data_IF_467105260034
#
_entry.id   IF_467105260034
#
_cell.length_a   1.000
_cell.length_b   1.000
_cell.length_c   1.000
_cell.angle_alpha   90.00
_cell.angle_beta   90.00
_cell.angle_gamma   90.00
#
_symmetry.space_group_name_H-M   'P 1'
#
loop_
_entity.id
_entity.type
_entity.pdbx_description
1 polymer ?
#
# COMPACT_ATOMS: atom_id res chain seq x y z
N UNK A 1 6.84 -6.85 -23.17
CA UNK A 1 7.09 -6.79 -21.48
C UNK A 1 7.42 -8.06 -21.52
N UNK A 2 9.07 -8.06 -20.64
CA UNK A 2 8.95 -8.97 -19.67
C UNK A 2 8.75 -8.83 -18.17
N UNK A 3 7.63 -10.08 -17.65
CA UNK A 3 7.29 -9.72 -15.94
C UNK A 3 7.83 -10.48 -14.98
N UNK A 4 8.60 -10.23 -13.82
CA UNK A 4 8.85 -11.87 -13.00
C UNK A 4 8.27 -11.10 -12.21
N UNK A 5 7.75 -12.36 -11.58
CA UNK A 5 7.03 -12.50 -10.49
C UNK A 5 7.78 -13.38 -9.60
N UNK A 6 7.55 -12.97 -8.27
CA UNK A 6 8.61 -13.68 -7.09
C UNK A 6 7.48 -13.67 -5.63
N UNK A 7 8.19 -14.10 -4.85
CA UNK A 7 7.53 -14.32 -3.29
C UNK A 7 8.68 -14.12 -2.64
N UNK A 8 8.82 -13.26 -1.52
CA UNK A 8 9.48 -12.80 -0.53
C UNK A 8 9.20 -13.49 1.21
N UNK A 9 9.92 -14.10 1.45
CA UNK A 9 9.85 -14.58 2.44
C UNK A 9 10.76 -13.69 3.63
N UNK A 10 10.00 -13.19 4.84
CA UNK A 10 10.34 -12.23 5.56
C UNK A 10 10.00 -12.60 7.40
N UNK A 11 10.32 -13.54 7.39
CA UNK A 11 9.76 -14.52 8.95
C UNK A 11 8.79 -14.88 9.11
N UNK A 12 7.68 -13.74 9.28
CA UNK A 12 6.50 -14.28 9.65
C UNK A 12 5.56 -13.63 8.62
N UNK A 13 5.92 -13.11 7.29
CA UNK A 13 5.25 -12.37 6.56
C UNK A 13 5.97 -13.38 5.24
N UNK A 14 4.64 -13.20 4.21
CA UNK A 14 5.54 -13.47 2.76
C UNK A 14 4.61 -12.43 1.71
N UNK A 15 5.39 -12.24 1.22
CA UNK A 15 5.66 -10.48 0.26
C UNK A 15 5.18 -10.92 -1.04
N UNK A 16 4.23 -11.19 -1.96
CA UNK A 16 4.17 -11.26 -3.44
C UNK A 16 4.59 -10.05 -4.21
N UNK A 17 5.34 -10.13 -4.87
CA UNK A 17 5.62 -8.76 -6.15
C UNK A 17 5.62 -9.19 -7.30
N UNK A 18 5.83 -8.16 -8.17
CA UNK A 18 6.17 -8.43 -9.40
C UNK A 18 6.81 -6.95 -10.23
N UNK A 19 8.11 -7.36 -11.00
CA UNK A 19 8.79 -6.57 -11.87
C UNK A 19 8.37 -6.49 -13.36
N UNK A 20 7.66 -5.34 -13.66
CA UNK A 20 7.40 -5.21 -14.99
C UNK A 20 8.60 -4.37 -15.69
N UNK A 21 9.22 -4.96 -16.99
CA UNK A 21 10.20 -3.82 -17.73
C UNK A 21 11.70 -4.84 -17.27
N UNK A 22 12.83 -3.75 -17.91
CA UNK A 22 13.69 -4.29 -17.94
C UNK A 22 15.01 -3.35 -17.60
N UNK A 23 14.45 -2.25 -17.51
CA UNK A 23 15.22 -0.70 -17.32
C UNK A 23 16.14 -0.79 -15.94
N UNK A 24 17.33 -0.33 -16.41
CA UNK A 24 18.21 -0.35 -15.17
C UNK A 24 17.72 0.61 -14.16
N UNK A 25 17.28 1.87 -14.05
CA UNK A 25 16.32 2.48 -13.15
C UNK A 25 15.21 1.70 -12.82
N UNK A 26 14.61 1.55 -11.24
CA UNK A 26 13.76 1.04 -10.57
C UNK A 26 13.28 2.12 -9.74
N UNK A 27 11.55 1.84 -10.57
CA UNK A 27 10.54 2.51 -9.86
C UNK A 27 10.17 1.56 -9.26
N UNK A 28 9.81 1.67 -7.78
CA UNK A 28 9.49 0.95 -6.36
C UNK A 28 8.04 1.34 -6.36
N UNK A 29 6.81 0.92 -5.95
CA UNK A 29 5.31 1.26 -6.08
C UNK A 29 4.52 0.85 -4.67
N UNK A 30 4.77 1.55 -3.81
CA UNK A 30 4.08 1.32 -2.76
C UNK A 30 2.32 1.71 -2.41
N UNK A 31 1.69 0.93 -2.32
CA UNK A 31 0.11 1.06 -1.70
C UNK A 31 -0.19 1.17 -0.60
N UNK A 32 -1.75 2.37 -1.13
CA UNK A 32 -1.47 2.58 0.29
C UNK A 32 -2.96 1.79 0.93
N UNK A 33 -3.52 2.11 2.05
CA UNK A 33 -3.69 0.88 3.01
C UNK A 33 -5.68 0.39 2.46
N UNK A 34 -4.93 -1.13 2.46
CA UNK A 34 -5.95 -1.81 1.84
C UNK A 34 -5.96 -2.03 0.60
N UNK A 35 -5.14 -1.32 -0.07
CA UNK A 35 -5.17 -1.17 -1.82
C UNK A 35 -4.04 -2.39 -1.87
N UNK A 36 -4.03 -3.20 -3.51
CA UNK A 36 -3.35 -3.96 -3.80
C UNK A 36 -2.68 -3.33 -4.85
N UNK A 37 -1.10 -3.98 -4.89
CA UNK A 37 -0.72 -3.94 -6.54
C UNK A 37 -1.25 -3.65 -7.71
N UNK A 38 -2.77 -4.26 -7.72
CA UNK A 38 -3.67 -4.21 -9.04
C UNK A 38 -3.85 -2.99 -9.20
N UNK A 39 -3.58 -1.83 -8.23
CA UNK A 39 -3.89 -0.38 -8.18
C UNK A 39 -3.22 -0.04 -9.28
N UNK A 40 -1.78 -0.56 -9.28
CA UNK A 40 -0.56 0.18 -10.42
C UNK A 40 -0.61 0.01 -10.88
N UNK A 41 -1.94 -0.87 -12.02
CA UNK A 41 -2.05 -1.19 -13.42
C UNK A 41 -1.54 -0.30 -14.43
N UNK A 42 -2.75 1.16 -14.43
CA UNK A 42 -2.32 2.15 -15.80
C UNK A 42 -0.52 2.84 -14.89
N UNK A 43 -0.69 3.14 -13.76
CA UNK A 43 1.02 3.70 -13.81
C UNK A 43 2.34 2.43 -14.62
N UNK A 44 2.32 1.00 -13.90
CA UNK A 44 3.18 0.46 -14.44
C UNK A 44 3.00 0.65 -16.59
N UNK A 45 2.17 0.78 -17.04
CA UNK A 45 1.59 1.03 -18.22
C UNK A 45 2.06 2.06 -19.02
N UNK A 46 2.41 3.49 -17.79
CA UNK A 46 3.12 4.45 -18.56
C UNK A 46 4.53 4.41 -18.27
N UNK A 47 4.79 4.20 -17.26
CA UNK A 47 6.77 3.90 -16.93
C UNK A 47 7.47 2.83 -17.58
N UNK A 48 6.64 1.53 -17.75
CA UNK A 48 7.26 0.46 -18.08
C UNK A 48 8.28 0.39 -19.87
N UNK A 49 8.27 1.18 -20.33
CA UNK A 49 9.03 1.77 -21.33
C UNK A 49 10.29 2.41 -21.07
N UNK A 50 10.64 2.66 -19.82
CA UNK A 50 11.78 3.86 -19.66
C UNK A 50 12.71 3.29 -18.13
N UNK A 51 11.24 2.71 -17.47
CA UNK A 51 11.42 2.11 -15.97
C UNK A 51 11.76 0.49 -15.93
N UNK A 52 12.06 -0.38 -14.79
CA UNK A 52 11.85 -1.67 -14.31
C UNK A 52 10.12 -0.96 -13.52
N UNK A 53 9.21 -1.30 -12.96
CA UNK A 53 8.51 -0.76 -12.24
C UNK A 53 8.16 -2.22 -11.53
N UNK A 54 8.44 -2.17 -9.83
CA UNK A 54 8.26 -2.71 -9.13
C UNK A 54 7.19 -2.79 -8.05
N UNK A 55 5.93 -3.97 -7.97
CA UNK A 55 4.56 -3.54 -7.23
C UNK A 55 4.54 -4.83 -6.23
N UNK A 56 4.17 -4.52 -5.36
CA UNK A 56 3.92 -5.64 -4.61
C UNK A 56 2.63 -5.31 -3.17
N UNK A 57 2.57 -6.46 -2.72
CA UNK A 57 1.28 -6.19 -1.80
C UNK A 57 1.90 -6.50 -0.37
N UNK A 58 1.74 -5.21 0.63
CA UNK A 58 2.13 -5.72 2.23
C UNK A 58 1.65 -6.38 2.53
N UNK A 59 1.89 -7.47 3.89
CA UNK A 59 1.55 -8.55 4.67
C UNK A 59 -0.14 -8.14 5.02
N UNK A 60 -1.10 -9.03 5.31
CA UNK A 60 -2.29 -8.59 5.29
C UNK A 60 -3.37 -7.80 4.51
N UNK A 61 -2.12 -7.29 2.99
CA UNK A 61 -3.05 -6.73 1.91
C UNK A 61 -2.99 -7.69 0.66
N UNK A 62 -4.16 -7.58 -0.18
CA UNK A 62 -4.17 -8.75 -1.37
C UNK A 62 -3.73 -10.25 -1.14
N UNK A 63 -2.41 -10.39 -1.44
CA UNK A 63 -1.90 -11.71 -1.71
C UNK A 63 -0.75 -12.05 -0.32
N UNK A 64 -0.92 -10.80 0.27
CA UNK A 64 0.62 -10.46 0.73
C UNK A 64 -0.15 -11.19 2.15
N UNK A 65 0.63 -12.09 2.96
CA UNK A 65 0.26 -13.15 4.12
C UNK A 65 0.76 -12.82 5.44
N UNK A 66 0.40 -12.80 6.20
CA UNK A 66 0.65 -12.92 7.71
C UNK A 66 0.63 -14.68 8.54
N UNK A 67 2.16 -15.34 8.15
CA UNK A 67 1.69 -16.64 8.40
C UNK A 67 2.07 -17.29 10.17
N UNK A 68 2.25 -16.13 10.81
CA UNK A 68 2.43 -16.41 12.42
C UNK A 68 1.66 -15.36 13.64
N UNK A 69 2.29 -14.84 14.10
CA UNK A 69 2.02 -14.10 15.77
C UNK A 69 0.98 -13.35 15.11
N UNK A 70 0.79 -11.96 15.90
CA UNK A 70 -0.52 -11.13 16.07
C UNK A 70 -0.86 -10.96 14.41
N UNK A 71 -2.48 -10.73 14.71
CA UNK A 71 -2.73 -10.51 12.93
C UNK A 71 -2.70 -9.55 12.07
N UNK A 72 -1.85 -8.25 12.55
CA UNK A 72 -2.24 -7.18 12.41
C UNK A 72 0.16 -7.04 12.16
N UNK A 73 0.27 -5.95 11.51
CA UNK A 73 1.86 -5.59 10.71
C UNK A 73 2.35 -4.05 11.63
N UNK A 74 3.18 -3.97 12.17
CA UNK A 74 3.67 -2.38 12.60
C UNK A 74 4.20 -1.96 12.22
N UNK A 75 4.37 -0.81 11.93
CA UNK A 75 4.69 0.54 11.55
C UNK A 75 5.84 0.00 11.29
N UNK A 76 7.06 -0.32 11.71
CA UNK A 76 8.63 -0.87 11.65
C UNK A 76 8.58 -1.84 10.54
N UNK A 77 7.73 -3.06 10.74
CA UNK A 77 7.75 -4.11 10.45
C UNK A 77 7.06 -3.82 8.60
N UNK A 78 6.35 -2.67 8.45
CA UNK A 78 6.13 -2.30 6.80
C UNK A 78 7.02 -1.47 6.30
N UNK A 79 8.16 -0.58 7.26
CA UNK A 79 9.18 -0.35 6.49
C UNK A 79 10.20 -1.45 6.07
N UNK A 80 10.97 -1.98 6.89
CA UNK A 80 11.79 -3.06 6.88
C UNK A 80 11.12 -4.30 5.99
N UNK A 81 9.65 -4.09 5.21
CA UNK A 81 9.32 -5.20 4.11
C UNK A 81 9.48 -4.55 3.16
N UNK A 82 9.42 -2.83 3.07
CA UNK A 82 9.66 -1.82 1.85
C UNK A 82 10.88 -1.95 1.54
N UNK A 83 12.04 -1.95 2.66
CA UNK A 83 13.19 -2.50 2.63
C UNK A 83 13.92 -3.78 1.77
N UNK A 84 12.76 -4.26 2.42
CA UNK A 84 13.33 -5.99 1.80
C UNK A 84 13.21 -6.13 0.42
N UNK A 85 11.86 -5.87 -0.37
CA UNK A 85 11.42 -5.34 -1.44
C UNK A 85 12.52 -4.34 -1.96
N UNK A 86 12.86 -3.42 -2.08
CA UNK A 86 14.07 -2.46 -2.64
C UNK A 86 15.03 -3.30 -2.89
N UNK A 87 15.85 -4.25 -1.79
CA UNK A 87 16.67 -4.93 -2.15
C UNK A 87 17.07 -6.16 -3.12
N UNK A 88 15.29 -6.78 -2.64
CA UNK A 88 15.07 -7.96 -4.31
C UNK A 88 14.89 -7.27 -5.50
N UNK A 89 14.61 -6.15 -5.81
CA UNK A 89 14.04 -5.41 -6.95
C UNK A 89 14.46 -4.54 -7.76
N UNK A 90 15.14 -4.18 -6.71
CA UNK A 90 16.27 -3.04 -7.33
C UNK A 90 17.35 -3.73 -7.58
N UNK A 91 17.61 -3.55 -9.29
CA UNK A 91 19.05 -4.26 -9.38
C UNK A 91 20.88 -3.06 -9.71
N UNK A 92 20.64 -2.11 -9.46
CA UNK A 92 21.57 -0.86 -9.48
C UNK A 92 20.94 0.21 -8.45
N UNK A 93 21.56 0.34 -7.87
CA UNK A 93 22.01 1.70 -6.71
C UNK A 93 20.74 2.40 -5.87
N UNK A 94 20.43 3.08 -6.34
CA UNK A 94 19.04 4.55 -5.80
C UNK A 94 17.88 3.90 -6.47
N UNK A 95 17.01 3.88 -6.01
CA UNK A 95 15.42 3.54 -6.66
C UNK A 95 14.75 5.20 -6.65
N UNK A 96 13.84 4.98 -7.45
CA UNK A 96 12.97 5.72 -7.15
C UNK A 96 11.55 5.30 -6.53
N UNK A 97 10.97 6.13 -5.55
CA UNK A 97 9.54 5.40 -4.54
C UNK A 97 8.18 5.85 -5.56
N UNK A 98 7.31 5.28 -5.41
CA UNK A 98 6.02 5.67 -6.15
C UNK A 98 4.62 5.06 -4.81
N UNK A 99 4.52 6.24 -4.30
CA UNK A 99 3.39 5.73 -3.05
C UNK A 99 2.35 6.40 -3.33
N UNK A 100 0.99 5.77 -2.29
CA UNK A 100 -0.12 6.68 -3.04
C UNK A 100 -0.64 6.37 -1.32
N UNK A 101 -1.00 6.89 -0.93
CA UNK A 101 -1.76 7.60 0.46
C UNK A 101 -1.31 6.98 1.61
N UNK A 102 -1.10 5.97 2.43
CA UNK A 102 -0.88 5.01 3.34
C UNK A 102 0.76 4.91 3.39
N UNK A 103 0.99 3.93 1.71
CA UNK A 103 2.30 4.00 1.66
C UNK A 103 3.34 5.58 1.20
N UNK A 104 3.04 6.60 1.16
CA UNK A 104 3.58 7.76 1.42
C UNK A 104 4.12 7.77 2.59
N UNK A 105 3.77 7.41 3.83
CA UNK A 105 4.67 7.62 5.23
C UNK A 105 4.99 6.66 5.08
N UNK A 106 5.20 5.04 5.03
CA UNK A 106 6.21 4.50 5.03
C UNK A 106 7.12 4.49 4.05
N UNK A 107 6.92 5.22 2.64
CA UNK A 107 8.05 5.80 1.79
C UNK A 107 9.21 6.94 2.69
N UNK A 108 8.42 8.12 3.43
CA UNK A 108 8.85 8.96 3.94
C UNK A 108 10.15 8.53 4.96
N UNK A 109 9.03 7.35 5.53
CA UNK A 109 10.14 6.77 7.33
C UNK A 109 11.42 5.83 6.52
N UNK A 110 11.28 5.21 5.55
CA UNK A 110 12.12 4.47 4.83
C UNK A 110 13.26 5.62 4.36
N UNK A 111 12.70 6.53 3.62
CA UNK A 111 14.27 7.60 2.75
C UNK A 111 14.89 7.98 4.06
N UNK A 112 14.12 8.47 5.61
CA UNK A 112 14.86 9.23 6.24
C UNK A 112 15.55 8.27 7.70
N UNK A 113 15.45 6.69 7.18
CA UNK A 113 16.22 5.50 8.02
C UNK A 113 17.41 5.50 7.18
N UNK A 114 17.53 5.17 5.40
CA UNK A 114 17.74 4.65 4.43
C UNK A 114 18.14 6.12 3.57
N UNK A 115 18.08 6.78 3.15
CA UNK A 115 18.63 8.19 2.55
C UNK A 115 19.60 7.45 1.51
N UNK A 116 20.29 6.58 1.27
CA UNK A 116 20.94 6.26 0.41
C UNK A 116 20.49 5.14 -0.57
N UNK A 117 19.33 5.04 -0.32
CA UNK A 117 18.44 4.02 -1.10
C UNK A 117 17.08 4.55 -1.86
N UNK A 118 17.52 5.85 -1.94
CA UNK A 118 16.15 6.64 -2.47
C UNK A 118 16.59 8.14 -3.28
N UNK A 119 16.49 7.62 -4.26
CA UNK A 119 16.76 8.80 -5.41
C UNK A 119 15.78 10.17 -5.42
N UNK A 120 14.35 9.39 -5.48
CA UNK A 120 13.20 10.44 -5.92
C UNK A 120 11.94 9.96 -5.07
N UNK A 121 11.15 10.45 -4.83
CA UNK A 121 9.67 9.94 -4.73
C UNK A 121 8.73 10.83 -5.08
N UNK A 122 7.25 10.08 -5.77
CA UNK A 122 6.45 10.77 -6.39
C UNK A 122 5.25 10.18 -4.69
N UNK A 123 5.19 11.27 -4.13
CA UNK A 123 4.13 10.94 -3.32
C UNK A 123 2.26 11.27 -3.51
N UNK A 124 1.09 10.39 -3.56
CA UNK A 124 0.31 10.62 -3.91
C UNK A 124 -0.94 11.28 -2.77
N UNK A 125 -1.29 12.17 -2.44
CA UNK A 125 -2.22 12.55 -1.29
C UNK A 125 -0.85 11.98 0.16
N UNK A 126 -0.21 12.62 0.60
CA UNK A 126 0.50 12.86 1.56
C UNK A 126 0.43 13.86 2.21
N UNK A 127 0.58 13.28 3.41
CA UNK A 127 -0.12 14.51 4.38
C UNK A 127 0.51 14.29 5.87
N UNK A 128 1.71 14.61 6.21
CA UNK A 128 2.90 14.67 7.41
C UNK A 128 1.37 14.81 8.91
N UNK A 129 0.32 15.27 8.56
CA UNK A 129 -0.74 15.24 9.79
C UNK A 129 -1.46 14.72 9.35
N UNK A 130 -2.56 13.75 10.12
CA UNK A 130 -4.04 13.47 9.48
C UNK A 130 -4.65 14.51 9.84
N UNK A 131 -5.66 14.86 8.40
CA UNK A 131 -6.78 16.16 8.17
C UNK A 131 -8.11 15.63 9.03
N UNK A 132 -8.80 16.18 8.72
CA UNK A 132 -10.16 16.19 9.73
C UNK A 132 -10.69 15.23 9.58
N UNK A 133 -10.81 15.26 8.40
CA UNK A 133 -11.70 14.18 7.37
C UNK A 133 -11.03 12.57 8.03
N UNK A 134 -10.20 12.73 7.64
CA UNK A 134 -9.11 10.99 8.46
C UNK A 134 -9.09 11.26 9.45
N UNK A 135 -9.63 11.85 10.51
CA UNK A 135 -9.92 11.40 11.92
C UNK A 135 -11.29 11.04 12.08
N UNK A 136 -12.02 12.30 11.41
CA UNK A 136 -13.49 11.58 11.52
C UNK A 136 -13.66 10.08 10.64
N UNK A 137 -13.52 9.58 9.79
CA UNK A 137 -13.22 8.30 9.55
C UNK A 137 -12.57 7.69 10.18
N UNK A 138 -11.77 7.48 11.23
CA UNK A 138 -11.49 6.89 12.08
C UNK A 138 -12.55 6.42 12.98
N UNK A 139 -12.72 7.15 13.91
CA UNK A 139 -13.76 7.27 14.79
C UNK A 139 -14.81 7.04 14.15
N UNK A 140 -16.07 7.51 13.25
CA UNK A 140 -16.80 7.05 13.13
C UNK A 140 -16.62 5.41 12.24
N UNK A 141 -15.66 5.03 11.77
CA UNK A 141 -15.75 3.72 11.64
C UNK A 141 -15.43 2.60 12.47
N UNK A 142 -14.85 3.22 14.10
CA UNK A 142 -14.27 2.64 14.60
C UNK A 142 -15.52 2.12 15.80
N UNK A 143 -16.79 3.23 15.44
CA UNK A 143 -18.12 3.16 16.37
C UNK A 143 -19.21 2.06 15.60
N UNK A 144 -19.07 2.30 13.70
CA UNK A 144 -19.29 1.31 12.45
C UNK A 144 -19.38 0.16 13.39
N UNK A 145 -17.86 -0.64 13.57
CA UNK A 145 -17.43 -1.79 14.26
C UNK A 145 -18.37 -2.19 15.09
N UNK A 146 -18.32 -1.33 16.61
CA UNK A 146 -18.11 -1.54 17.50
C UNK A 146 -20.22 -1.50 17.70
N UNK A 147 -20.99 -1.37 16.76
CA UNK A 147 -22.04 -1.15 16.60
C UNK A 147 -22.74 -2.38 15.10
N UNK A 148 -22.19 -3.14 15.00
CA UNK A 148 -22.10 -4.18 13.77
C UNK A 148 -22.44 -3.65 12.45
N UNK A 149 -22.17 -2.36 12.25
CA UNK A 149 -22.84 -2.02 11.19
C UNK A 149 -21.37 -1.96 10.30
N UNK A 150 -20.63 -2.59 9.93
CA UNK A 150 -19.74 -2.47 9.11
C UNK A 150 -18.99 -2.34 7.51
N UNK A 151 -20.86 -3.17 7.19
CA UNK A 151 -21.08 -2.59 5.76
C UNK A 151 -20.82 -0.88 5.38
N UNK A 152 -21.20 -0.36 6.82
CA UNK A 152 -21.39 1.19 6.50
C UNK A 152 -19.90 1.96 6.06
N UNK A 153 -18.90 1.17 6.14
CA UNK A 153 -17.36 1.96 6.45
C UNK A 153 -17.20 2.16 4.87
N UNK A 154 -17.13 1.30 4.24
CA UNK A 154 -17.22 2.02 2.13
C UNK A 154 -17.74 2.69 2.31
N UNK A 155 -19.20 3.17 2.24
CA UNK A 155 -20.29 4.05 2.03
C UNK A 155 -19.29 5.53 2.65
N UNK A 156 -18.89 5.35 3.85
CA UNK A 156 -18.61 6.57 4.87
C UNK A 156 -17.07 6.67 3.96
N UNK A 157 -16.11 5.74 3.91
CA UNK A 157 -14.84 6.09 2.55
C UNK A 157 -15.21 6.89 1.82
N UNK A 158 -16.37 6.67 1.10
CA UNK A 158 -16.50 7.41 -0.34
C UNK A 158 -17.13 8.89 -0.21
N UNK A 159 -17.83 8.80 0.98
CA UNK A 159 -18.55 9.86 1.25
C UNK A 159 -17.39 11.08 1.35
N UNK A 160 -16.58 10.96 2.08
CA UNK A 160 -15.92 11.63 2.97
C UNK A 160 -14.34 12.15 1.64
N UNK A 161 -14.07 11.01 0.78
CA UNK A 161 -12.73 10.83 0.33
C UNK A 161 -13.17 10.72 -1.22
N UNK A 162 -14.46 9.91 -1.72
CA UNK A 162 -14.77 9.72 -2.51
C UNK A 162 -15.52 9.83 -4.15
N UNK A 163 -15.73 11.66 -3.37
CA UNK A 163 -16.73 12.37 -4.32
C UNK A 163 -16.68 12.66 -5.53
N UNK A 164 -15.39 12.60 -6.31
CA UNK A 164 -14.69 12.83 -7.49
C UNK A 164 -14.69 10.93 -8.35
N UNK A 165 -14.73 10.00 -7.23
CA UNK A 165 -14.19 8.72 -7.80
C UNK A 165 -15.40 8.30 -8.93
N UNK A 166 -15.38 7.68 -10.38
CA UNK A 166 -16.11 7.05 -11.37
C UNK A 166 -17.21 6.13 -10.13
N UNK A 167 -18.23 5.78 -10.34
CA UNK A 167 -19.12 4.84 -9.60
C UNK A 167 -18.28 3.74 -10.24
N UNK A 168 -17.74 3.22 -10.98
CA UNK A 168 -17.58 1.69 -11.16
C UNK A 168 -16.38 1.29 -10.40
N UNK A 169 -15.47 2.81 -10.27
CA UNK A 169 -14.53 2.58 -8.49
C UNK A 169 -14.76 1.94 -7.63
N UNK A 170 -16.09 2.89 -7.04
CA UNK A 170 -17.03 3.09 -6.02
C UNK A 170 -16.92 1.88 -5.57
N UNK A 171 -18.29 1.41 -6.74
CA UNK A 171 -18.53 -0.40 -6.70
C UNK A 171 -16.97 -1.18 -5.97
N UNK A 172 -15.75 -0.99 -6.85
CA UNK A 172 -14.53 -2.11 -6.17
C UNK A 172 -14.09 -1.84 -4.82
N UNK A 173 -14.50 0.06 -4.52
CA UNK A 173 -14.06 0.33 -2.93
C UNK A 173 -15.23 -0.48 -2.00
N UNK A 174 -16.34 -0.46 -2.39
CA UNK A 174 -17.51 -1.38 -1.49
C UNK A 174 -17.11 -2.97 -1.39
N UNK A 175 -16.62 -3.65 -2.29
CA UNK A 175 -16.30 -5.06 -2.28
C UNK A 175 -15.16 -4.82 -1.61
N UNK A 176 -13.90 -4.67 -1.94
CA UNK A 176 -13.18 -4.42 -1.12
C UNK A 176 -12.89 -4.66 0.01
N UNK A 177 -13.99 -3.52 1.22
CA UNK A 177 -14.07 -3.68 2.52
C UNK A 177 -15.12 -4.43 2.78
N UNK A 178 -16.02 -5.01 1.90
CA UNK A 178 -17.04 -5.96 2.61
C UNK A 178 -16.26 -7.52 2.87
N UNK A 179 -16.60 -7.35 4.19
CA UNK A 179 -16.23 -8.32 5.20
C UNK A 179 -15.15 -8.15 5.91
N UNK A 180 -14.32 -6.97 5.97
CA UNK A 180 -13.30 -6.89 6.67
C UNK A 180 -13.51 -6.68 8.12
N UNK A 181 -13.09 -7.01 8.96
CA UNK A 181 -12.87 -7.44 10.21
C UNK A 181 -12.29 -6.46 11.26
N UNK A 182 -12.89 -5.81 12.62
CA UNK A 182 -12.56 -4.82 13.13
C UNK A 182 -11.13 -4.74 13.39
N UNK A 183 -10.37 -5.53 13.33
CA UNK A 183 -8.99 -5.91 13.85
C UNK A 183 -8.11 -5.17 12.47
N UNK A 184 -9.06 -6.03 11.71
CA UNK A 184 -8.07 -5.60 9.88
C UNK A 184 -8.53 -3.81 9.58
N UNK A 185 -9.60 -3.41 10.40
CA UNK A 185 -9.69 -1.62 9.98
C UNK A 185 -8.58 -0.93 10.85
N UNK A 186 -8.85 -1.65 11.90
CA UNK A 186 -7.83 -0.80 13.25
C UNK A 186 -6.52 -0.62 13.11
N UNK A 187 -5.92 -2.16 12.73
CA UNK A 187 -4.33 -2.39 11.95
C UNK A 187 -3.90 -1.59 11.43
N UNK A 188 -3.88 -0.43 10.70
CA UNK A 188 -3.47 0.72 9.94
C UNK A 188 -3.71 1.99 10.70
N UNK A 189 -3.97 1.87 11.89
CA UNK A 189 -4.47 3.31 12.48
C UNK A 189 -4.31 3.79 14.15
N UNK A 190 -3.86 2.34 14.46
CA UNK A 190 -2.94 2.09 15.79
C UNK A 190 -1.23 2.45 15.39
#
# INVERSE_FOLDING_TARGET
>A
MKIVKGELSLGRFLVPYRIYGEAEKTIVCISGAKQTMAAWRSFVSHFVADYSVAVFDLPGQGRGKILSGPPGITFDEQIDVLHNVINETNRNGTVILAAASWGTIISVALAARHPELVDKMILGSFGAKPNKAVIEVIREGKELFDTNNSHDIAPLMIEKFGQHIPDTHKKQIIEQFRGMSREQFISFYD
#
